data_IF_369983874044
#
_entry.id   IF_369983874044
#
_cell.length_a   1.000
_cell.length_b   1.000
_cell.length_c   1.000
_cell.angle_alpha   90.00
_cell.angle_beta   90.00
_cell.angle_gamma   90.00
#
_symmetry.space_group_name_H-M   'P 1'
#
loop_
_entity.id
_entity.type
_entity.pdbx_description
1 polymer ?
#
# COMPACT_ATOMS: atom_id res chain seq x y z
N UNK A 1 63.24 -9.34 7.97
CA UNK A 1 63.54 -10.77 8.45
C UNK A 1 63.15 -10.85 9.67
N UNK A 2 61.71 -11.82 9.94
CA UNK A 2 61.36 -12.52 10.85
C UNK A 2 59.99 -11.78 11.83
N UNK A 3 59.05 -12.33 11.60
CA UNK A 3 58.51 -13.79 12.26
C UNK A 3 56.68 -13.46 12.17
N UNK A 4 56.04 -14.39 11.84
CA UNK A 4 55.60 -15.55 11.64
C UNK A 4 54.35 -15.96 13.14
N UNK A 5 53.47 -15.33 12.87
CA UNK A 5 52.43 -16.56 13.65
C UNK A 5 51.16 -16.66 13.05
N UNK A 6 51.56 -18.10 12.53
CA UNK A 6 51.26 -19.45 13.45
C UNK A 6 49.65 -19.02 13.78
N UNK A 7 48.34 -19.77 13.25
CA UNK A 7 47.03 -20.25 13.91
C UNK A 7 46.70 -21.15 12.67
N UNK A 8 47.01 -22.40 12.71
CA UNK A 8 46.17 -23.55 12.06
C UNK A 8 45.08 -24.61 12.90
N UNK A 9 44.05 -24.56 12.78
CA UNK A 9 43.32 -25.70 12.93
C UNK A 9 41.92 -25.98 12.56
N UNK A 10 41.93 -26.78 11.83
CA UNK A 10 40.77 -27.67 11.17
C UNK A 10 39.76 -27.88 12.18
N UNK A 11 38.48 -27.60 12.31
CA UNK A 11 37.30 -28.83 12.58
C UNK A 11 35.85 -28.05 11.25
N UNK A 12 35.53 -28.15 10.55
CA UNK A 12 35.55 -30.04 10.38
C UNK A 12 33.54 -30.61 11.00
N UNK A 13 32.56 -30.94 9.87
CA UNK A 13 31.61 -31.50 10.07
C UNK A 13 30.32 -30.22 10.07
N UNK A 14 29.67 -29.85 8.62
CA UNK A 14 28.37 -29.84 8.80
C UNK A 14 27.36 -30.61 8.93
N UNK A 15 26.67 -31.05 10.09
CA UNK A 15 26.03 -31.88 10.38
C UNK A 15 24.06 -31.63 9.30
N UNK A 16 24.27 -32.38 8.25
CA UNK A 16 22.83 -32.33 7.37
C UNK A 16 21.87 -32.79 8.42
N UNK A 17 21.11 -32.04 9.00
CA UNK A 17 19.70 -32.71 9.67
C UNK A 17 18.40 -32.19 8.54
N UNK A 18 18.28 -33.95 8.19
CA UNK A 18 17.09 -34.28 7.82
C UNK A 18 15.65 -34.62 8.66
N UNK A 19 15.23 -33.98 8.52
CA UNK A 19 13.96 -34.16 9.36
C UNK A 19 12.45 -33.63 9.03
N UNK A 20 11.51 -34.57 8.75
CA UNK A 20 10.07 -35.09 9.08
C UNK A 20 9.38 -34.22 8.44
N UNK A 21 8.76 -33.93 6.88
CA UNK A 21 7.31 -33.80 6.38
C UNK A 21 6.38 -34.02 7.16
N UNK A 22 5.80 -32.96 7.40
CA UNK A 22 3.88 -33.04 8.51
C UNK A 22 3.26 -33.10 6.91
N UNK A 23 2.67 -34.63 7.02
CA UNK A 23 1.23 -34.50 6.31
C UNK A 23 0.05 -34.16 7.22
N UNK A 24 -0.04 -33.06 7.66
CA UNK A 24 -1.41 -32.82 7.76
C UNK A 24 -2.93 -32.89 6.88
N UNK A 25 -3.28 -34.41 7.31
CA UNK A 25 -4.14 -34.48 6.80
C UNK A 25 -5.44 -33.64 7.07
N UNK A 26 -6.25 -33.35 6.36
CA UNK A 26 -7.85 -32.51 6.06
C UNK A 26 -8.54 -32.74 7.38
N UNK A 27 -9.01 -32.02 8.31
CA UNK A 27 -10.14 -31.76 9.18
C UNK A 27 -11.58 -32.03 8.62
N UNK A 28 -11.85 -32.90 8.92
CA UNK A 28 -13.13 -33.17 8.12
C UNK A 28 -14.06 -33.15 9.21
N UNK A 29 -14.49 -32.05 9.88
CA UNK A 29 -15.96 -32.06 10.86
C UNK A 29 -16.85 -32.05 10.30
N UNK A 30 -17.11 -33.52 10.37
CA UNK A 30 -18.71 -34.15 9.31
C UNK A 30 -18.74 -35.35 9.25
N UNK A 31 -20.02 -36.42 10.32
CA UNK A 31 -19.79 -37.56 9.92
C UNK A 31 -20.56 -38.04 8.74
N UNK A 32 -20.06 -37.69 7.43
CA UNK A 32 -19.96 -38.66 6.31
C UNK A 32 -18.56 -38.92 5.77
N UNK A 33 -19.01 -40.39 5.31
CA UNK A 33 -17.27 -40.76 4.61
C UNK A 33 -17.43 -40.14 3.03
N UNK A 34 -16.50 -40.02 2.52
CA UNK A 34 -16.26 -38.83 1.38
C UNK A 34 -15.47 -39.85 0.68
N UNK A 35 -16.73 -41.03 -0.22
CA UNK A 35 -16.08 -41.80 -1.70
C UNK A 35 -16.15 -41.10 -2.49
N UNK A 36 -15.02 -40.91 -3.34
CA UNK A 36 -15.20 -40.50 -4.99
C UNK A 36 -15.65 -41.24 -5.73
N UNK A 37 -17.12 -40.90 -6.12
CA UNK A 37 -17.44 -41.20 -7.56
C UNK A 37 -18.67 -40.99 -7.97
N UNK A 38 -18.63 -40.56 -9.49
CA UNK A 38 -19.42 -40.23 -10.42
C UNK A 38 -20.92 -40.89 -10.25
N UNK A 39 -21.67 -39.99 -10.18
CA UNK A 39 -23.26 -40.58 -10.89
C UNK A 39 -24.76 -39.89 -10.87
N UNK A 40 -25.36 -39.50 -11.62
CA UNK A 40 -26.87 -39.28 -11.84
C UNK A 40 -27.89 -39.54 -11.15
N UNK A 41 -28.46 -37.94 -10.41
CA UNK A 41 -29.89 -38.05 -10.07
C UNK A 41 -31.14 -38.93 -10.70
N UNK A 42 -31.05 -40.03 -10.56
CA UNK A 42 -32.97 -40.50 -10.86
C UNK A 42 -33.63 -41.01 -9.40
N UNK A 43 -34.53 -40.55 -9.40
CA UNK A 43 -35.74 -40.28 -7.88
C UNK A 43 -35.69 -41.88 -7.71
N UNK A 44 -36.55 -41.78 -6.50
CA UNK A 44 -37.49 -42.27 -6.52
C UNK A 44 -38.14 -42.01 -5.17
N UNK A 45 -39.38 -41.55 -5.62
CA UNK A 45 -40.56 -41.56 -5.44
C UNK A 45 -41.13 -40.63 -3.71
N UNK A 46 -42.36 -40.03 -3.13
CA UNK A 46 -43.28 -40.19 -2.46
C UNK A 46 -43.41 -39.67 -0.93
N UNK A 47 -43.58 -38.62 -0.51
CA UNK A 47 -44.04 -37.81 0.48
C UNK A 47 -45.23 -37.07 0.23
N UNK A 48 -46.60 -37.54 0.01
CA UNK A 48 -47.74 -36.55 0.14
C UNK A 48 -47.67 -35.05 0.85
N UNK A 49 -48.01 -34.08 0.23
CA UNK A 49 -48.33 -32.64 0.38
C UNK A 49 -49.18 -32.36 0.51
N UNK A 50 -49.98 -31.72 1.54
CA UNK A 50 -51.00 -31.25 1.93
C UNK A 50 -51.53 -29.96 1.25
N UNK A 51 -52.73 -29.84 0.58
CA UNK A 51 -52.63 -28.30 -0.65
C UNK A 51 -53.31 -27.46 0.51
N UNK A 52 -52.82 -26.24 0.04
CA UNK A 52 -53.13 -25.00 0.62
C UNK A 52 -53.36 -24.36 -0.78
N UNK A 53 -54.53 -23.66 -0.26
CA UNK A 53 -55.64 -22.93 -1.40
C UNK A 53 -55.35 -21.99 -2.31
N UNK A 54 -55.49 -21.99 -4.01
CA UNK A 54 -55.41 -21.51 -4.73
C UNK A 54 -55.58 -19.71 -4.40
N UNK A 55 -54.83 -19.15 -3.56
CA UNK A 55 -54.39 -17.82 -4.07
C UNK A 55 -54.21 -17.20 -5.55
N UNK A 56 -54.81 -16.65 -6.08
CA UNK A 56 -54.59 -15.88 -7.21
C UNK A 56 -53.88 -14.85 -7.04
N UNK A 57 -52.48 -14.68 -6.81
CA UNK A 57 -51.09 -13.50 -6.97
C UNK A 57 -50.80 -13.51 -8.44
N UNK A 58 -51.51 -12.60 -9.19
CA UNK A 58 -51.19 -12.08 -9.92
C UNK A 58 -49.70 -11.40 -9.76
N UNK A 59 -48.66 -11.97 -10.06
CA UNK A 59 -47.41 -11.01 -9.98
C UNK A 59 -47.14 -10.13 -10.45
N UNK A 60 -46.75 -8.43 -9.79
CA UNK A 60 -46.62 -7.56 -10.27
C UNK A 60 -45.32 -7.74 -11.00
N UNK A 61 -45.23 -6.87 -12.24
CA UNK A 61 -44.72 -6.49 -13.18
C UNK A 61 -43.31 -6.26 -12.50
N UNK A 62 -41.77 -6.65 -11.91
CA UNK A 62 -41.30 -5.97 -11.30
C UNK A 62 -40.50 -5.08 -12.34
N UNK A 63 -40.69 -3.49 -12.33
CA UNK A 63 -40.16 -3.10 -13.45
C UNK A 63 -38.52 -2.84 -12.42
N UNK A 64 -37.34 -3.32 -13.30
CA UNK A 64 -36.11 -3.05 -13.25
C UNK A 64 -35.88 -1.98 -12.80
N UNK A 65 -35.81 -1.12 -11.69
CA UNK A 65 -35.12 0.60 -11.43
C UNK A 65 -33.81 0.15 -11.80
N UNK A 66 -33.28 1.16 -13.31
CA UNK A 66 -31.14 1.14 -12.95
C UNK A 66 -31.17 1.95 -11.98
N UNK A 67 -30.80 1.79 -11.13
CA UNK A 67 -29.77 1.90 -9.73
C UNK A 67 -28.81 2.91 -10.69
N UNK A 68 -28.44 4.10 -11.23
CA UNK A 68 -27.51 4.82 -11.80
C UNK A 68 -26.35 4.85 -10.56
N UNK A 69 -25.10 3.86 -10.59
CA UNK A 69 -24.20 3.65 -9.66
C UNK A 69 -23.62 4.61 -9.53
N UNK A 70 -23.65 5.98 -8.91
CA UNK A 70 -22.56 7.46 -8.90
C UNK A 70 -21.42 6.49 -8.39
N UNK A 71 -20.60 6.69 -9.49
CA UNK A 71 -19.05 6.04 -9.17
C UNK A 71 -19.26 6.89 -7.60
N UNK A 72 -18.09 6.81 -7.21
CA UNK A 72 -17.84 7.20 -5.85
C UNK A 72 -17.04 8.45 -6.10
N UNK A 73 -17.13 9.54 -5.48
CA UNK A 73 -16.32 10.85 -5.94
C UNK A 73 -15.24 10.80 -4.98
N UNK A 74 -13.82 10.92 -5.77
CA UNK A 74 -12.55 11.08 -4.55
C UNK A 74 -12.63 11.80 -3.80
N UNK A 75 -12.00 10.88 -2.44
CA UNK A 75 -12.25 11.84 -1.33
C UNK A 75 -10.45 12.84 -1.74
N UNK A 76 -10.60 14.38 -1.72
CA UNK A 76 -9.81 14.83 -1.78
C UNK A 76 -9.40 15.87 -0.89
N UNK A 77 -8.56 15.52 -0.20
CA UNK A 77 -7.75 16.37 0.94
C UNK A 77 -6.72 17.36 0.87
N UNK A 78 -6.73 18.26 1.47
CA UNK A 78 -5.79 19.55 1.21
C UNK A 78 -5.67 20.09 2.30
N UNK A 79 -3.90 20.68 2.39
CA UNK A 79 -3.13 21.45 3.37
C UNK A 79 -2.38 22.85 2.47
N UNK A 80 -2.41 23.71 3.28
CA UNK A 80 -1.72 24.58 3.59
C UNK A 80 -0.52 24.94 3.93
N UNK A 81 0.31 25.50 3.66
CA UNK A 81 1.75 25.79 4.61
C UNK A 81 2.70 27.32 3.84
N UNK A 82 2.90 27.47 5.24
CA UNK A 82 3.52 28.76 5.26
C UNK A 82 5.23 28.95 5.13
N UNK A 83 6.02 30.20 4.26
CA UNK A 83 7.05 30.72 5.13
C UNK A 83 7.11 31.65 4.68
N UNK A 84 7.94 32.58 5.52
CA UNK A 84 8.43 34.02 5.83
C UNK A 84 9.56 33.96 4.84
N UNK A 85 10.20 35.29 4.69
CA UNK A 85 10.88 35.16 3.57
C UNK A 85 12.41 35.81 4.84
N UNK A 86 13.63 35.23 4.79
CA UNK A 86 14.80 35.21 5.57
C UNK A 86 15.29 36.31 5.14
N UNK A 87 16.04 37.41 6.13
CA UNK A 87 16.93 38.34 6.21
C UNK A 87 18.13 37.97 6.13
N UNK A 88 18.63 38.16 4.96
CA UNK A 88 20.17 38.03 5.00
C UNK A 88 20.69 38.97 3.73
N UNK A 89 22.24 39.34 4.31
CA UNK A 89 22.95 40.54 3.44
C UNK A 89 23.65 39.74 2.34
N UNK A 90 23.58 38.70 2.18
CA UNK A 90 24.01 37.43 0.97
C UNK A 90 23.61 36.97 0.58
N UNK A 91 22.45 37.25 0.47
CA UNK A 91 20.97 36.65 -0.75
C UNK A 91 20.69 38.03 -1.58
N UNK A 92 20.30 37.84 -2.61
CA UNK A 92 19.90 38.60 -3.50
C UNK A 92 17.92 38.39 -3.29
N UNK A 93 17.10 39.49 -3.53
CA UNK A 93 16.07 39.49 -3.29
C UNK A 93 15.01 38.71 -3.98
N UNK A 94 15.70 38.38 -5.27
CA UNK A 94 15.00 37.11 -5.38
C UNK A 94 15.59 35.65 -5.53
N UNK A 95 16.59 35.71 -4.57
CA UNK A 95 17.05 34.39 -4.24
C UNK A 95 16.50 34.50 -3.08
N UNK A 96 16.13 35.13 -2.05
CA UNK A 96 15.18 34.91 -0.98
C UNK A 96 13.72 34.83 -1.55
N UNK A 97 13.62 35.33 -2.45
CA UNK A 97 12.07 34.98 -2.80
C UNK A 97 11.51 33.23 -3.24
N UNK A 98 12.46 33.12 -4.20
CA UNK A 98 12.58 31.73 -4.13
C UNK A 98 12.54 30.76 -3.12
N UNK A 99 14.04 30.96 -2.21
CA UNK A 99 13.75 30.04 -0.83
C UNK A 99 12.59 30.17 -0.04
N UNK A 100 11.72 31.44 0.01
CA UNK A 100 10.24 31.34 0.91
C UNK A 100 9.58 30.32 -0.25
N UNK A 101 9.47 30.73 -1.25
CA UNK A 101 8.13 29.99 -1.97
C UNK A 101 8.37 28.70 -2.13
N UNK A 102 9.81 27.77 -1.66
CA UNK A 102 10.32 26.75 -1.89
C UNK A 102 10.00 25.95 0.01
N UNK A 103 10.11 27.26 0.74
CA UNK A 103 9.70 26.91 2.16
C UNK A 103 8.61 26.58 2.49
N UNK A 104 7.50 27.54 1.93
CA UNK A 104 6.11 27.58 1.97
C UNK A 104 5.58 26.27 1.04
N UNK A 105 6.40 25.36 0.16
CA UNK A 105 6.12 24.01 -0.39
C UNK A 105 6.04 23.14 0.19
N UNK A 106 7.66 22.99 1.19
CA UNK A 106 8.02 22.10 1.97
C UNK A 106 7.04 21.79 3.24
N UNK A 107 6.81 23.24 3.44
CA UNK A 107 5.53 23.36 4.84
C UNK A 107 4.01 22.58 4.81
N UNK A 108 4.09 22.91 2.90
CA UNK A 108 2.40 22.50 2.71
C UNK A 108 2.96 20.88 2.39
N UNK A 109 3.69 20.42 1.99
CA UNK A 109 3.39 19.05 2.27
C UNK A 109 4.12 18.18 3.18
N UNK A 110 4.22 19.12 4.17
CA UNK A 110 4.68 18.05 5.54
C UNK A 110 3.08 18.41 6.41
N UNK A 111 2.58 19.14 6.46
CA UNK A 111 1.08 19.57 6.88
C UNK A 111 0.16 18.34 6.58
N UNK A 112 0.07 18.24 4.93
CA UNK A 112 -0.58 17.04 4.24
C UNK A 112 -0.55 16.35 4.61
N UNK A 113 1.24 15.05 4.61
CA UNK A 113 1.75 13.97 5.73
C UNK A 113 0.73 13.73 6.62
N UNK A 114 1.21 14.64 7.74
CA UNK A 114 0.44 14.78 8.84
C UNK A 114 -1.07 14.70 9.19
N UNK A 115 -2.08 15.27 8.05
CA UNK A 115 -3.27 14.72 7.87
C UNK A 115 -3.53 13.70 7.61
N UNK A 116 -2.67 12.80 6.51
CA UNK A 116 -2.89 11.93 5.80
C UNK A 116 -2.28 10.86 7.11
N UNK A 117 -1.85 10.76 7.59
CA UNK A 117 -0.68 10.00 8.59
C UNK A 117 -2.47 9.98 9.67
N UNK A 118 -2.78 11.05 10.16
CA UNK A 118 -3.81 11.22 11.39
C UNK A 118 -5.20 10.44 10.19
N UNK A 119 -5.34 10.56 9.30
CA UNK A 119 -6.52 9.12 8.84
C UNK A 119 -6.61 7.89 9.59
N UNK A 120 -5.46 7.38 9.83
CA UNK A 120 -4.78 5.82 10.14
C UNK A 120 -5.27 5.76 11.50
N UNK A 121 -5.19 7.07 12.34
CA UNK A 121 -4.95 6.79 13.29
C UNK A 121 -6.16 6.79 14.34
N UNK A 122 -7.43 6.88 13.42
CA UNK A 122 -8.53 6.88 13.92
C UNK A 122 -9.39 6.06 13.74
N UNK A 123 -8.78 4.97 12.68
CA UNK A 123 -8.94 3.60 12.63
C UNK A 123 -8.78 2.73 13.51
N UNK A 124 -9.75 1.83 14.51
CA UNK A 124 -9.28 1.07 15.37
C UNK A 124 -8.46 -0.26 15.26
N UNK A 125 -7.05 0.25 15.54
CA UNK A 125 -6.03 -0.63 15.09
C UNK A 125 -6.00 -0.49 16.74
N UNK A 126 -5.08 -1.91 17.17
CA UNK A 126 -4.38 -2.47 17.86
C UNK A 126 -3.11 -2.27 18.54
N UNK A 127 -2.19 -1.22 19.00
CA UNK A 127 -1.39 -0.88 19.19
C UNK A 127 0.23 -2.07 18.50
N UNK A 128 -0.05 -3.27 19.18
CA UNK A 128 0.65 -3.98 18.53
C UNK A 128 0.36 -4.38 16.98
N UNK A 129 -0.07 -4.27 16.64
CA UNK A 129 -0.41 -4.18 14.68
C UNK A 129 0.34 -3.11 14.46
N UNK A 130 0.09 -1.67 14.74
CA UNK A 130 0.56 -0.88 14.44
C UNK A 130 2.18 -0.67 14.44
N UNK A 131 3.55 -1.74 15.39
CA UNK A 131 4.22 -1.44 15.63
C UNK A 131 4.83 -2.19 14.72
N UNK A 132 4.29 -3.25 14.17
CA UNK A 132 4.54 -4.56 13.27
C UNK A 132 4.64 -4.16 11.20
N UNK A 133 3.59 -3.46 11.43
CA UNK A 133 3.20 -2.95 10.22
C UNK A 133 3.36 -1.38 9.77
N UNK A 134 4.43 -0.40 10.57
CA UNK A 134 4.83 0.36 10.62
C UNK A 134 5.37 0.76 9.17
N UNK A 135 6.37 0.37 8.53
CA UNK A 135 7.01 0.50 7.50
C UNK A 135 6.54 0.33 6.44
N UNK A 136 5.53 -0.89 6.06
CA UNK A 136 4.49 -0.67 4.73
C UNK A 136 3.39 0.34 4.75
N UNK A 137 3.17 1.25 5.49
CA UNK A 137 1.72 2.10 6.00
C UNK A 137 3.22 3.24 5.72
N UNK A 138 4.29 3.68 5.79
CA UNK A 138 4.80 5.11 6.04
C UNK A 138 5.41 4.90 4.60
N UNK A 139 5.35 3.62 3.71
CA UNK A 139 5.86 3.97 2.53
C UNK A 139 4.87 3.80 1.69
N UNK A 140 3.82 2.80 2.28
CA UNK A 140 2.95 3.69 1.34
C UNK A 140 2.51 5.09 0.90
N UNK A 141 2.07 5.57 2.39
CA UNK A 141 1.41 6.47 2.46
C UNK A 141 2.33 7.69 1.62
N UNK A 142 4.01 7.82 1.64
CA UNK A 142 4.81 8.65 0.82
C UNK A 142 4.74 8.91 -0.57
N UNK A 143 4.17 7.32 -1.18
CA UNK A 143 4.27 7.47 -2.22
C UNK A 143 3.01 8.08 -2.77
N UNK A 144 1.87 7.96 -1.91
CA UNK A 144 0.74 9.30 -2.54
C UNK A 144 0.57 10.09 -2.05
N UNK A 145 1.81 10.51 -1.38
CA UNK A 145 2.04 12.55 -1.26
C UNK A 145 3.00 12.78 -2.43
N UNK A 146 3.68 11.89 -3.11
CA UNK A 146 4.44 12.31 -3.86
C UNK A 146 4.02 12.89 -5.48
N UNK A 147 2.44 11.92 -5.32
CA UNK A 147 1.51 12.50 -6.31
C UNK A 147 0.26 13.49 -5.74
N UNK A 148 0.66 14.40 -4.90
CA UNK A 148 0.04 15.85 -4.29
C UNK A 148 0.11 17.14 -5.59
N UNK A 149 -0.75 17.06 -5.87
CA UNK A 149 -0.59 19.12 -6.60
C UNK A 149 -0.42 19.50 -6.22
N UNK A 150 0.07 20.72 -6.49
CA UNK A 150 0.22 22.25 -5.89
C UNK A 150 -0.94 22.79 -6.66
N UNK A 151 -1.81 23.83 -5.97
CA UNK A 151 -3.35 24.13 -5.99
C UNK A 151 -3.33 25.53 -6.75
N UNK A 152 -2.69 26.06 -5.56
CA UNK A 152 -2.00 27.58 -5.62
C UNK A 152 -1.19 28.00 -4.60
N UNK A 153 -0.13 29.05 -5.29
CA UNK A 153 0.76 29.76 -4.72
C UNK A 153 0.94 31.19 -4.88
N UNK A 154 1.26 31.48 -3.67
CA UNK A 154 0.83 33.49 -3.86
C UNK A 154 1.90 33.69 -2.44
N UNK A 155 2.34 34.97 -2.88
CA UNK A 155 3.11 35.85 -2.28
C UNK A 155 1.77 36.63 -1.33
N UNK A 156 2.32 36.93 0.01
CA UNK A 156 1.10 37.74 1.29
C UNK A 156 2.46 39.37 0.99
N UNK A 157 1.13 40.04 1.55
CA UNK A 157 1.63 41.58 1.95
C UNK A 157 2.78 41.67 2.53
N UNK A 158 3.45 40.41 3.14
CA UNK A 158 4.40 40.65 4.48
C UNK A 158 5.69 40.03 3.81
N UNK A 159 5.65 39.32 2.37
CA UNK A 159 6.31 38.99 1.52
C UNK A 159 6.75 37.39 1.84
N UNK A 160 5.98 36.91 2.57
CA UNK A 160 5.64 35.35 3.19
C UNK A 160 5.14 34.98 1.68
N UNK A 161 5.41 33.32 1.43
CA UNK A 161 4.25 32.66 0.45
C UNK A 161 3.23 31.50 1.58
N UNK A 162 2.53 31.81 0.91
CA UNK A 162 1.37 30.71 1.11
C UNK A 162 1.28 29.67 -0.63
N UNK A 163 1.53 28.30 0.42
CA UNK A 163 1.15 27.20 -0.78
C UNK A 163 0.19 26.39 -0.20
N UNK A 164 -1.08 26.34 -1.43
CA UNK A 164 -1.85 24.99 -1.07
C UNK A 164 -1.47 23.84 -1.95
N UNK A 165 -1.23 22.55 -1.11
CA UNK A 165 -1.31 21.50 -2.22
C UNK A 165 -2.18 20.44 -1.68
N UNK A 166 -3.18 19.42 -2.60
CA UNK A 166 -4.28 18.74 -2.55
C UNK A 166 -3.62 17.38 -2.82
N UNK A 167 -4.36 16.37 -2.57
CA UNK A 167 -4.36 15.20 -2.98
C UNK A 167 -5.36 14.50 -2.82
N UNK A 168 -5.94 13.02 -4.22
CA UNK A 168 -6.88 13.08 -4.13
C UNK A 168 -6.57 11.31 -3.79
N UNK A 169 -7.70 10.80 -2.54
CA UNK A 169 -7.43 9.41 -2.53
C UNK A 169 -8.56 8.83 -3.11
N UNK A 170 -8.08 7.26 -3.54
CA UNK A 170 -8.40 6.50 -4.23
C UNK A 170 -9.32 5.56 -3.18
N UNK A 171 -10.36 5.15 -3.68
CA UNK A 171 -11.12 4.65 -2.73
C UNK A 171 -10.30 3.34 -2.27
N UNK A 172 -9.65 2.85 -2.81
CA UNK A 172 -8.84 1.59 -2.00
C UNK A 172 -7.97 2.06 -1.19
N UNK A 173 -7.52 3.20 -0.95
CA UNK A 173 -6.91 4.01 0.23
C UNK A 173 -7.20 3.76 1.64
N UNK A 174 -8.34 3.85 1.42
CA UNK A 174 -9.08 3.66 3.01
C UNK A 174 -8.88 2.08 3.45
N UNK A 175 -8.86 1.29 2.83
CA UNK A 175 -8.94 -0.33 3.13
C UNK A 175 -7.73 -0.64 3.33
N UNK A 176 -6.28 -0.05 2.42
CA UNK A 176 -4.85 -0.27 2.34
C UNK A 176 -4.66 0.38 3.91
N UNK A 177 -5.13 1.44 4.39
CA UNK A 177 -4.91 2.46 5.78
C UNK A 177 -5.00 1.32 6.81
N UNK A 178 -6.82 1.40 6.92
CA UNK A 178 -7.02 0.40 8.02
C UNK A 178 -7.08 -0.69 8.24
N UNK A 179 -6.16 -1.60 7.71
CA UNK A 179 -5.53 -2.53 7.83
C UNK A 179 -4.30 -2.75 7.10
N UNK A 180 -3.21 -2.35 7.92
CA UNK A 180 -1.63 -2.23 7.66
C UNK A 180 -0.94 -3.44 7.64
N UNK A 181 -1.67 -4.85 8.02
CA UNK A 181 -1.21 -6.25 7.67
C UNK A 181 -1.39 -6.34 6.40
N UNK A 182 -2.58 -5.80 5.51
CA UNK A 182 -2.80 -6.13 4.54
C UNK A 182 -1.92 -5.34 3.20
N UNK A 183 -0.90 -4.46 3.27
CA UNK A 183 -0.53 -3.50 2.78
C UNK A 183 0.54 -4.11 1.67
N UNK A 184 1.37 -4.98 2.15
CA UNK A 184 2.25 -5.99 1.46
C UNK A 184 1.29 -6.66 0.74
N UNK A 185 -0.15 -7.66 1.12
CA UNK A 185 -0.67 -8.84 0.79
C UNK A 185 -1.53 -8.44 -0.67
N UNK A 186 -2.30 -7.50 -0.03
CA UNK A 186 -3.14 -6.95 -1.43
C UNK A 186 -2.32 -6.11 -1.94
N UNK A 187 -2.77 -6.50 -3.63
CA UNK A 187 -2.22 -6.02 -5.00
C UNK A 187 -2.98 -4.87 -4.92
N UNK A 188 -4.14 -4.19 -4.36
CA UNK A 188 -4.78 -3.06 -4.79
C UNK A 188 -3.84 -2.44 -3.52
N UNK A 189 -3.40 -2.66 -2.67
CA UNK A 189 -2.14 -1.71 -1.95
C UNK A 189 -1.11 -1.27 -2.66
N UNK A 190 -0.55 -2.26 -3.46
CA UNK A 190 0.60 -2.12 -3.99
C UNK A 190 1.29 -1.01 -5.00
N UNK A 191 -0.39 -0.06 -5.01
CA UNK A 191 -0.37 1.15 -6.17
C UNK A 191 0.54 1.98 -6.46
N UNK A 192 1.45 2.31 -4.56
CA UNK A 192 2.27 3.52 -4.91
C UNK A 192 3.55 3.94 -5.81
N UNK A 193 3.92 2.96 -6.54
CA UNK A 193 5.12 2.93 -7.54
C UNK A 193 4.70 2.66 -8.72
N UNK A 194 3.38 2.20 -9.25
CA UNK A 194 3.87 1.44 -10.65
C UNK A 194 3.40 2.52 -11.46
N UNK A 195 3.10 3.97 -11.70
CA UNK A 195 3.11 4.67 -12.80
C UNK A 195 4.60 5.51 -13.11
N UNK A 196 5.35 5.32 -12.24
CA UNK A 196 7.36 5.20 -12.89
C UNK A 196 7.29 4.62 -13.77
N UNK A 197 7.13 3.17 -12.93
CA UNK A 197 7.37 1.56 -13.77
C UNK A 197 7.15 1.02 -14.73
N UNK A 198 6.18 1.71 -15.49
CA UNK A 198 5.94 1.22 -16.65
C UNK A 198 6.81 1.22 -17.92
N UNK A 199 8.03 1.41 -17.75
CA UNK A 199 9.51 1.29 -18.47
C UNK A 199 10.51 0.46 -17.55
N UNK A 200 9.63 -0.20 -16.59
CA UNK A 200 10.58 -1.36 -15.57
C UNK A 200 10.02 -2.16 -15.16
N UNK A 201 8.81 -2.94 -15.85
CA UNK A 201 7.90 -4.21 -15.20
C UNK A 201 9.35 -5.35 -16.23
N UNK A 202 10.51 -5.21 -15.51
CA UNK A 202 11.35 -6.47 -16.06
C UNK A 202 12.91 -6.64 -15.57
N UNK A 203 12.04 -6.53 -13.60
CA UNK A 203 13.36 -7.30 -12.68
C UNK A 203 12.37 -8.03 -12.04
N UNK A 204 12.11 -9.18 -12.45
CA UNK A 204 11.51 -10.36 -12.18
C UNK A 204 12.26 -10.86 -11.21
N UNK A 205 11.60 -11.25 -9.90
CA UNK A 205 12.71 -12.25 -8.71
C UNK A 205 12.97 -13.21 -9.25
N UNK A 206 14.11 -13.90 -9.19
CA UNK A 206 14.81 -15.00 -9.47
C UNK A 206 15.78 -14.98 -7.41
N UNK A 207 15.56 -15.72 -7.08
CA UNK A 207 16.83 -15.92 -5.71
C UNK A 207 18.29 -16.24 -6.46
N UNK A 208 19.31 -15.78 -5.47
CA UNK A 208 20.45 -15.69 -5.55
C UNK A 208 21.45 -16.99 -5.95
N UNK A 209 22.30 -16.79 -6.58
CA UNK A 209 23.63 -16.49 -6.16
C UNK A 209 24.72 -15.26 -6.86
N UNK A 210 25.39 -14.36 -5.90
CA UNK A 210 26.19 -13.93 -5.51
C UNK A 210 26.95 -13.03 -7.28
N UNK A 211 26.83 -12.05 -7.40
CA UNK A 211 27.44 -11.59 -8.25
C UNK A 211 28.63 -10.21 -7.31
N UNK A 212 29.74 -10.50 -7.40
CA UNK A 212 30.91 -9.44 -6.86
C UNK A 212 30.52 -7.98 -7.34
N UNK A 213 30.73 -7.16 -6.76
CA UNK A 213 30.74 -6.04 -7.02
C UNK A 213 31.64 -5.34 -7.59
N UNK A 214 31.38 -4.66 -9.14
CA UNK A 214 32.59 -3.98 -9.85
C UNK A 214 32.09 -2.92 -9.57
N UNK A 215 32.89 -2.32 -9.06
CA UNK A 215 32.98 -0.35 -8.44
C UNK A 215 33.15 -0.36 -10.07
N UNK A 216 32.47 0.78 -10.83
CA UNK A 216 32.52 1.56 -11.68
C UNK A 216 32.47 2.82 -11.96
N UNK A 217 33.30 3.65 -11.65
CA UNK A 217 33.10 5.07 -11.17
C UNK A 217 33.27 5.65 -12.69
N UNK A 218 32.09 6.41 -12.47
CA UNK A 218 31.62 7.32 -13.64
C UNK A 218 31.82 8.78 -13.05
N UNK A 219 32.94 9.70 -13.75
CA UNK A 219 33.20 10.80 -13.81
C UNK A 219 34.93 11.01 -14.35
N UNK A 220 35.07 11.38 -15.85
CA UNK A 220 36.32 11.93 -15.96
C UNK A 220 35.50 12.95 -16.95
N UNK A 221 36.02 14.17 -15.96
CA UNK A 221 35.94 15.05 -17.19
C UNK A 221 36.29 15.43 -17.97
N UNK A 222 36.64 15.76 -19.39
CA UNK A 222 37.16 16.68 -20.37
C UNK A 222 36.95 17.93 -20.31
#
# INVERSE_FOLDING_TARGET
MRSSLLYAALIGTCIILAGCRVSSAGSCSGIAPCDSASATSTTPTNFAQPSYGTNNYTAPAMQQQLVVQQAPQPIVVSATGYAAPMVSKKLSRPQIRLLTLRGSKVDAYRNLSERVYGLKLRGSTSLRNMMAAHDELQTFVDAYLMGAKVVSQRELEDGSFETIVEMALQGNFQQCVQDPASIATNPACQMGYSNINNGVSQYQSKTSPQVRSTTTNFYSVE
#
